data_IF_178235211624
#
_entry.id   IF_178235211624
#
_cell.length_a   1.000
_cell.length_b   1.000
_cell.length_c   1.000
_cell.angle_alpha   90.00
_cell.angle_beta   90.00
_cell.angle_gamma   90.00
#
_symmetry.space_group_name_H-M   'P 1'
#
loop_
_entity.id
_entity.type
_entity.pdbx_description
1 polymer ?
#
# COMPACT_ATOMS: atom_id res chain seq x y z
N UNK A 1 -19.36 -5.33 8.13
CA UNK A 1 -18.19 -6.00 7.01
C UNK A 1 -16.90 -6.37 8.02
N UNK A 2 -16.64 -7.05 8.19
CA UNK A 2 -14.99 -7.57 9.30
C UNK A 2 -14.28 -6.83 8.45
N UNK A 3 -13.29 -6.32 9.57
CA UNK A 3 -11.99 -5.23 9.60
C UNK A 3 -11.07 -6.08 8.50
N UNK A 4 -11.17 -7.19 8.56
CA UNK A 4 -9.63 -7.90 7.18
C UNK A 4 -10.63 -8.37 6.07
N UNK A 5 -11.65 -7.87 5.62
CA UNK A 5 -11.79 -8.01 4.12
C UNK A 5 -11.90 -6.24 3.15
N UNK A 6 -11.80 -5.62 3.75
CA UNK A 6 -11.36 -4.26 3.36
C UNK A 6 -10.09 -3.82 3.33
N UNK A 7 -9.55 -4.80 3.93
CA UNK A 7 -7.35 -4.69 3.90
C UNK A 7 -7.52 -5.65 2.37
N UNK A 8 -7.62 -6.65 2.42
CA UNK A 8 -7.77 -7.47 0.66
C UNK A 8 -8.45 -6.86 -0.19
N UNK A 9 -9.52 -6.24 0.12
CA UNK A 9 -10.03 -5.52 -1.66
C UNK A 9 -8.94 -4.37 -1.75
N UNK A 10 -8.44 -3.49 -0.56
CA UNK A 10 -7.12 -2.69 -0.89
C UNK A 10 -6.00 -3.29 -1.84
N UNK A 11 -5.44 -4.44 -1.06
CA UNK A 11 -4.50 -5.00 -1.75
C UNK A 11 -5.32 -5.18 -3.43
N UNK A 12 -5.70 -6.13 -3.45
CA UNK A 12 -6.11 -6.06 -4.65
C UNK A 12 -6.54 -5.17 -5.75
N UNK A 13 -6.94 -4.13 -5.20
CA UNK A 13 -6.79 -2.55 -6.42
C UNK A 13 -5.04 -2.13 -6.34
N UNK A 14 -4.55 -2.27 -5.10
CA UNK A 14 -3.05 -1.63 -5.55
C UNK A 14 -2.55 -2.74 -6.37
N UNK A 15 -2.66 -4.00 -6.21
CA UNK A 15 -1.96 -5.15 -7.45
C UNK A 15 -2.34 -4.47 -8.80
N UNK A 16 -3.81 -4.53 -8.89
CA UNK A 16 -4.56 -4.21 -10.21
C UNK A 16 -3.97 -2.64 -10.70
N UNK A 17 -3.63 -1.57 -10.09
CA UNK A 17 -3.28 -0.62 -10.60
C UNK A 17 -1.75 -0.56 -10.70
N UNK A 18 -1.32 -1.20 -10.36
CA UNK A 18 0.36 -1.65 -10.52
C UNK A 18 0.82 -2.38 -11.50
N UNK A 19 -0.31 -3.35 -12.13
CA UNK A 19 0.32 -3.51 -13.03
C UNK A 19 0.05 -2.75 -13.98
N UNK A 20 -1.02 -2.18 -14.38
CA UNK A 20 -1.71 -1.39 -15.57
C UNK A 20 -1.07 -0.17 -15.60
N UNK A 21 -0.19 0.03 -14.76
CA UNK A 21 1.11 1.18 -14.72
C UNK A 21 2.16 1.00 -14.95
N UNK A 22 2.63 -0.20 -14.83
CA UNK A 22 3.78 -1.11 -14.99
C UNK A 22 3.75 -1.50 -16.95
N UNK A 23 2.79 -1.89 -17.40
CA UNK A 23 2.20 -2.13 -18.14
C UNK A 23 2.41 -1.39 -19.28
N UNK A 24 1.54 -0.47 -18.90
CA UNK A 24 0.92 0.63 -19.74
C UNK A 24 1.43 1.75 -20.10
N UNK A 25 1.97 2.36 -18.90
CA UNK A 25 2.71 3.64 -18.70
C UNK A 25 3.54 4.07 -18.73
N UNK A 26 4.86 2.52 -18.16
CA UNK A 26 6.26 2.74 -18.37
C UNK A 26 6.84 1.63 -19.53
N UNK A 27 5.81 1.05 -19.96
CA UNK A 27 6.49 -0.27 -20.86
C UNK A 27 7.91 -0.79 -20.45
N UNK A 28 7.47 -1.03 -19.12
CA UNK A 28 8.87 -1.95 -18.17
C UNK A 28 8.15 -3.06 -18.65
N UNK A 29 9.52 -4.54 -18.92
CA UNK A 29 9.07 -5.62 -18.67
C UNK A 29 8.63 -5.52 -17.55
N UNK A 30 7.70 -7.17 -17.37
CA UNK A 30 6.82 -7.22 -16.69
C UNK A 30 8.10 -7.73 -15.54
N UNK A 31 9.56 -8.06 -15.57
CA UNK A 31 10.42 -8.63 -14.42
C UNK A 31 10.67 -7.04 -13.44
N UNK A 32 10.74 -6.00 -14.47
CA UNK A 32 10.74 -4.46 -13.22
C UNK A 32 9.57 -4.45 -12.76
N UNK A 33 8.76 -4.64 -13.18
CA UNK A 33 7.11 -4.16 -12.50
C UNK A 33 7.16 -4.79 -10.95
N UNK A 34 7.50 -5.56 -11.12
CA UNK A 34 7.52 -6.22 -9.74
C UNK A 34 8.43 -5.74 -8.45
N UNK A 35 9.59 -5.12 -9.01
CA UNK A 35 10.21 -3.83 -8.46
C UNK A 35 9.61 -2.84 -7.98
N UNK A 36 8.52 -2.69 -8.80
CA UNK A 36 7.45 -1.34 -8.76
C UNK A 36 6.54 -2.04 -7.15
N UNK A 37 5.88 -3.21 -7.45
CA UNK A 37 5.16 -3.64 -6.59
C UNK A 37 6.32 -3.69 -5.21
N UNK A 38 6.84 -4.75 -5.13
CA UNK A 38 8.07 -4.09 -3.81
C UNK A 38 7.92 -3.27 -3.26
N UNK A 39 8.06 -1.81 -4.26
CA UNK A 39 7.97 -0.48 -3.61
C UNK A 39 6.73 -0.18 -3.71
N UNK A 40 5.66 -0.56 -3.88
CA UNK A 40 4.35 0.10 -3.53
C UNK A 40 4.18 -0.53 -2.31
N UNK A 41 4.22 -1.89 -2.12
CA UNK A 41 4.08 -2.66 -1.06
C UNK A 41 4.36 -1.87 0.92
N UNK A 42 6.03 -1.76 0.21
CA UNK A 42 6.83 -1.22 1.23
C UNK A 42 5.90 0.19 1.78
N UNK A 43 6.07 0.48 0.53
CA UNK A 43 5.42 1.97 1.02
C UNK A 43 4.03 2.35 1.85
N UNK A 44 3.03 1.23 1.61
CA UNK A 44 1.78 1.12 2.05
C UNK A 44 1.79 0.58 3.42
N UNK A 45 3.00 -0.33 3.84
CA UNK A 45 3.22 -0.60 5.24
C UNK A 45 3.56 0.41 5.85
N UNK A 46 4.86 1.09 5.47
CA UNK A 46 5.37 2.49 6.16
C UNK A 46 4.05 3.40 6.80
N UNK A 47 3.08 3.23 5.57
CA UNK A 47 1.81 4.49 5.25
C UNK A 47 1.09 4.08 6.98
N UNK A 48 0.93 2.77 6.73
CA UNK A 48 0.06 1.66 8.03
C UNK A 48 0.39 2.01 9.22
N UNK A 49 2.03 2.01 9.34
CA UNK A 49 2.67 1.81 10.55
C UNK A 49 2.69 3.63 10.92
N UNK A 50 2.50 5.05 10.19
CA UNK A 50 3.14 6.01 10.61
C UNK A 50 1.36 6.53 10.71
N UNK A 51 0.42 5.91 10.49
CA UNK A 51 -0.66 6.28 10.59
C UNK A 51 -0.95 5.52 12.21
N UNK A 52 -0.75 4.60 12.89
CA UNK A 52 -0.65 4.13 13.83
C UNK A 52 0.40 4.61 15.23
N UNK A 53 1.19 5.37 14.34
CA UNK A 53 2.53 5.71 15.61
C UNK A 53 1.67 7.14 15.93
N UNK A 54 0.55 8.22 14.59
CA UNK A 54 0.08 9.35 14.83
C UNK A 54 -0.76 8.75 15.71
N UNK A 55 -1.78 8.14 15.70
CA UNK A 55 -2.95 7.87 16.62
C UNK A 55 -2.36 7.72 17.89
N UNK A 56 -1.71 6.92 18.66
CA UNK A 56 -0.22 7.09 19.77
C UNK A 56 0.27 8.31 20.31
N UNK A 57 0.53 8.72 19.08
CA UNK A 57 0.89 10.18 19.68
C UNK A 57 -0.11 11.09 20.23
N UNK A 58 -1.57 11.11 19.31
CA UNK A 58 -2.66 12.06 20.08
C UNK A 58 -2.64 11.25 21.47
N UNK A 59 -3.30 10.07 21.40
CA UNK A 59 -3.67 9.81 22.36
C UNK A 59 -2.41 10.09 24.09
N UNK A 60 -1.43 10.03 23.94
CA UNK A 60 -0.31 10.52 24.73
C UNK A 60 -0.49 11.76 24.84
N UNK A 61 -1.04 13.33 24.43
CA UNK A 61 -0.82 14.23 24.07
C UNK A 61 -2.35 14.45 25.06
N UNK A 62 -3.00 13.58 24.76
CA UNK A 62 -5.07 13.64 25.36
C UNK A 62 -4.77 13.26 26.95
N UNK A 63 -3.92 12.67 27.45
CA UNK A 63 -3.82 12.41 29.01
C UNK A 63 -2.42 13.14 29.63
#
# INVERSE_FOLDING_TARGET
>A
MNKYHRSSLLLIIIVSITIILSTYWLDVEIGYGIILLFLAVGYTIYLNFKALRNEQKKDKQLQ
#
